data_IF_585316336204
#
_entry.id   IF_585316336204
#
_cell.length_a   1.000
_cell.length_b   1.000
_cell.length_c   1.000
_cell.angle_alpha   90.00
_cell.angle_beta   90.00
_cell.angle_gamma   90.00
#
_symmetry.space_group_name_H-M   'P 1'
#
loop_
_entity.id
_entity.type
_entity.pdbx_description
1 polymer ?
#
# COMPACT_ATOMS: atom_id res chain seq x y z
N UNK A 1 10.09 -0.85 27.66
CA UNK A 1 9.42 -0.91 26.42
C UNK A 1 10.29 -1.43 25.46
N UNK A 2 11.37 -0.88 25.11
CA UNK A 2 12.91 -1.47 24.30
C UNK A 2 13.11 -2.56 24.45
N UNK A 3 12.72 -3.37 25.86
CA UNK A 3 12.61 -5.07 26.23
C UNK A 3 11.98 -5.69 25.51
N UNK A 4 10.51 -5.23 25.54
CA UNK A 4 9.13 -6.03 24.89
C UNK A 4 9.63 -5.83 23.17
N UNK A 5 10.28 -4.90 22.94
CA UNK A 5 10.56 -4.73 20.95
C UNK A 5 11.52 -5.98 21.24
N UNK A 6 12.97 -5.33 22.18
CA UNK A 6 13.63 -6.46 21.50
C UNK A 6 13.22 -8.23 21.67
N UNK A 7 12.20 -8.81 22.54
CA UNK A 7 12.13 -9.92 22.79
C UNK A 7 10.65 -10.14 21.49
N UNK A 8 10.83 -8.75 21.17
CA UNK A 8 9.42 -9.11 19.46
C UNK A 8 10.47 -9.77 18.23
N UNK A 9 11.47 -8.69 18.08
CA UNK A 9 12.29 -8.60 17.02
C UNK A 9 12.86 -10.10 16.89
N UNK A 10 13.76 -10.81 18.52
CA UNK A 10 14.36 -11.61 18.49
C UNK A 10 13.23 -12.83 18.99
N UNK A 11 11.83 -13.51 18.60
CA UNK A 11 10.81 -14.46 18.62
C UNK A 11 11.06 -14.62 17.07
N UNK A 12 11.40 -16.14 16.87
CA UNK A 12 11.75 -17.01 15.91
C UNK A 12 10.51 -17.40 14.83
N UNK A 13 9.35 -17.31 15.68
CA UNK A 13 8.04 -17.59 15.23
C UNK A 13 7.44 -16.07 14.31
N UNK A 14 8.49 -14.91 14.93
CA UNK A 14 7.67 -13.76 14.72
C UNK A 14 6.52 -13.52 14.61
N UNK A 15 5.81 -14.23 15.33
CA UNK A 15 4.07 -13.60 16.08
C UNK A 15 4.71 -12.50 16.91
N UNK A 16 5.62 -12.07 18.21
CA UNK A 16 5.53 -11.10 18.72
C UNK A 16 6.07 -10.17 18.36
N UNK A 17 6.62 -10.28 17.12
CA UNK A 17 7.00 -8.99 16.21
C UNK A 17 5.62 -8.46 14.84
N UNK A 18 4.92 -9.65 14.22
CA UNK A 18 3.30 -9.45 14.09
C UNK A 18 2.56 -8.65 14.56
N UNK A 19 2.34 -9.09 16.10
CA UNK A 19 1.77 -8.09 16.88
C UNK A 19 2.17 -6.72 17.45
N UNK A 20 2.92 -6.33 17.56
CA UNK A 20 3.64 -5.60 17.71
C UNK A 20 3.70 -4.50 16.68
N UNK A 21 3.65 -5.27 15.09
CA UNK A 21 3.65 -4.20 14.07
C UNK A 21 2.31 -3.71 13.69
N UNK A 22 1.21 -4.95 13.85
CA UNK A 22 0.11 -4.50 13.93
C UNK A 22 -0.42 -3.11 14.57
N UNK A 23 -0.20 -3.26 16.11
CA UNK A 23 -0.82 -2.56 16.99
C UNK A 23 0.07 -1.18 16.50
N UNK A 24 0.93 -0.96 16.53
CA UNK A 24 1.86 0.32 15.94
C UNK A 24 1.49 0.54 14.75
N UNK A 25 0.77 -0.19 13.53
CA UNK A 25 0.21 0.43 12.50
C UNK A 25 -1.13 0.62 12.48
N UNK A 26 -1.82 -0.24 13.54
CA UNK A 26 -3.13 0.78 13.87
C UNK A 26 -3.45 2.17 14.62
N UNK A 27 -2.06 1.85 15.74
CA UNK A 27 -1.97 3.05 15.78
C UNK A 27 -2.07 4.52 15.29
N UNK A 28 -0.46 4.33 14.31
CA UNK A 28 -0.69 5.03 13.15
C UNK A 28 -1.75 5.70 12.75
N UNK A 29 -2.77 4.53 12.03
CA UNK A 29 -3.99 4.38 11.43
C UNK A 29 -5.00 5.40 11.98
N UNK A 30 -4.77 5.31 13.07
CA UNK A 30 -6.33 5.88 14.46
C UNK A 30 -5.82 6.85 14.51
N UNK A 31 -4.74 7.42 14.46
CA UNK A 31 -3.80 9.14 15.13
C UNK A 31 -3.60 9.23 13.67
N UNK A 32 -3.13 8.94 12.63
CA UNK A 32 -2.66 9.27 11.46
C UNK A 32 -4.09 10.03 10.22
N UNK A 33 -4.89 9.38 11.11
CA UNK A 33 -6.33 9.26 9.73
C UNK A 33 -6.62 10.56 9.09
N UNK A 34 -7.01 11.66 10.22
CA UNK A 34 -7.15 12.67 9.66
C UNK A 34 -5.58 13.19 9.05
N UNK A 35 -4.86 13.35 10.21
CA UNK A 35 -3.54 14.08 9.46
C UNK A 35 -3.06 14.10 8.53
N UNK A 36 -2.98 12.97 8.34
CA UNK A 36 -1.93 11.97 7.03
C UNK A 36 -2.79 11.97 5.93
N UNK A 37 -3.83 12.35 5.50
CA UNK A 37 -4.54 12.53 4.85
C UNK A 37 -5.48 13.88 4.25
N UNK A 38 -4.94 14.66 5.17
CA UNK A 38 -5.12 16.10 4.64
C UNK A 38 -4.49 16.37 3.58
N UNK A 39 -3.68 16.08 3.23
CA UNK A 39 -2.51 16.46 2.04
C UNK A 39 -3.45 16.12 -0.06
N UNK A 40 -3.96 14.82 0.86
CA UNK A 40 -4.75 14.30 -0.39
C UNK A 40 -6.53 14.98 -0.19
N UNK A 41 -6.40 15.08 1.13
CA UNK A 41 -8.15 15.49 0.76
C UNK A 41 -8.38 17.37 0.34
N UNK A 42 -6.93 17.74 0.40
CA UNK A 42 -6.77 19.16 -0.21
C UNK A 42 -7.00 19.22 -1.51
N UNK A 43 -5.84 18.26 -2.22
CA UNK A 43 -6.18 18.21 -3.59
C UNK A 43 -7.30 17.54 -4.28
N UNK A 44 -8.19 16.79 -3.85
CA UNK A 44 -9.21 16.28 -4.03
C UNK A 44 -10.35 17.51 -4.20
N UNK A 45 -10.47 18.16 -3.20
CA UNK A 45 -11.02 19.70 -2.89
C UNK A 45 -10.92 20.74 -3.75
N UNK A 46 -9.27 20.59 -5.17
CA UNK A 46 -9.69 21.12 -6.12
C UNK A 46 -10.45 20.99 -7.14
N UNK A 47 -10.31 18.94 -7.57
CA UNK A 47 -10.83 18.71 -8.72
C UNK A 47 -12.36 18.52 -8.23
N UNK A 48 -13.47 19.03 -9.24
CA UNK A 48 -14.73 18.84 -9.03
C UNK A 48 -15.18 17.60 -9.51
N UNK A 49 -15.09 16.84 -9.01
CA UNK A 49 -15.53 15.37 -9.18
C UNK A 49 -17.31 15.64 -9.74
N UNK A 50 -18.44 16.10 -9.28
CA UNK A 50 -19.33 15.75 -9.88
C UNK A 50 -20.31 14.89 -8.93
N UNK A 51 -21.19 14.52 -9.48
CA UNK A 51 -21.81 12.96 -9.01
C UNK A 51 -22.66 12.64 -10.23
N UNK A 52 -23.31 11.42 -10.27
CA UNK A 52 -23.65 10.46 -11.60
C UNK A 52 -25.29 10.51 -11.02
N UNK A 53 -26.19 11.36 -10.05
CA UNK A 53 -27.06 11.00 -9.59
C UNK A 53 -28.60 11.32 -10.60
N UNK A 54 -28.56 11.83 -11.46
CA UNK A 54 -28.77 12.27 -12.41
C UNK A 54 -28.76 11.47 -13.57
N UNK A 55 -28.38 10.45 -13.58
CA UNK A 55 -27.69 9.55 -14.57
C UNK A 55 -29.09 8.22 -14.60
N UNK A 56 -29.33 7.21 -15.34
CA UNK A 56 -30.46 5.97 -15.60
C UNK A 56 -29.61 5.18 -14.87
N UNK A 57 -30.38 4.40 -14.10
CA UNK A 57 -29.42 2.96 -13.81
C UNK A 57 -29.40 2.08 -14.83
N UNK A 58 -28.13 1.51 -14.88
CA UNK A 58 -27.46 0.35 -16.09
C UNK A 58 -27.79 1.14 -17.46
N UNK A 59 -27.37 2.39 -17.85
CA UNK A 59 -27.46 2.67 -19.21
C UNK A 59 -26.00 3.28 -19.33
N UNK A 60 -25.68 3.07 -20.38
CA UNK A 60 -24.09 3.22 -20.94
C UNK A 60 -23.97 4.98 -20.40
N UNK A 61 -24.35 5.60 -20.29
CA UNK A 61 -24.37 7.02 -19.84
C UNK A 61 -23.86 7.13 -18.41
N UNK A 62 -24.52 6.05 -17.32
CA UNK A 62 -24.29 6.41 -15.79
C UNK A 62 -22.84 5.12 -15.89
N UNK A 63 -22.39 4.26 -16.83
CA UNK A 63 -20.95 4.05 -16.75
C UNK A 63 -19.93 4.75 -16.85
N UNK A 64 -20.39 5.62 -17.83
CA UNK A 64 -19.39 6.59 -18.07
C UNK A 64 -19.55 7.93 -17.69
N UNK A 65 -20.33 8.02 -16.34
CA UNK A 65 -20.24 9.07 -15.75
C UNK A 65 -19.39 8.41 -14.31
N UNK A 66 -19.75 6.98 -13.71
CA UNK A 66 -19.23 6.71 -12.71
C UNK A 66 -17.55 6.17 -13.23
N UNK A 67 -17.49 6.42 -14.43
CA UNK A 67 -15.75 5.51 -14.67
C UNK A 67 -15.24 7.25 -14.65
N UNK A 68 -15.45 8.72 -15.05
CA UNK A 68 -15.19 9.98 -14.88
C UNK A 68 -15.04 10.38 -13.59
N UNK A 69 -16.53 10.03 -12.54
CA UNK A 69 -15.89 10.24 -11.26
C UNK A 69 -14.87 9.40 -10.33
N UNK A 70 -15.00 8.24 -10.51
CA UNK A 70 -13.75 7.21 -10.59
C UNK A 70 -12.50 8.20 -10.65
N UNK A 71 -12.08 7.98 -11.91
CA UNK A 71 -11.05 8.72 -12.69
C UNK A 71 -10.28 10.10 -12.15
N UNK A 72 -11.51 10.84 -11.90
CA UNK A 72 -11.40 12.15 -11.00
C UNK A 72 -10.40 11.82 -9.28
N UNK A 73 -11.74 10.91 -8.78
CA UNK A 73 -11.10 10.68 -7.58
C UNK A 73 -9.78 9.74 -7.27
N UNK A 74 -9.47 9.09 -8.37
CA UNK A 74 -7.68 8.56 -8.23
C UNK A 74 -6.62 9.65 -8.54
N UNK A 75 -7.08 10.88 -9.09
CA UNK A 75 -6.27 11.51 -9.38
C UNK A 75 -5.17 12.12 -8.36
N UNK A 76 -5.83 12.02 -6.76
CA UNK A 76 -5.20 12.82 -5.55
C UNK A 76 -4.38 11.48 -4.96
N UNK A 77 -4.63 10.40 -5.52
CA UNK A 77 -3.94 9.46 -4.53
C UNK A 77 -2.30 9.34 -6.10
N UNK A 78 -2.94 9.87 -7.25
CA UNK A 78 -1.87 9.20 -8.63
C UNK A 78 -0.84 10.37 -8.38
N UNK A 79 -1.37 11.62 -8.06
CA UNK A 79 -0.50 12.84 -8.17
C UNK A 79 0.87 12.54 -6.78
N UNK A 80 0.73 11.82 -5.76
CA UNK A 80 0.54 11.67 -4.40
C UNK A 80 1.96 10.45 -4.55
N UNK A 81 1.74 9.47 -5.19
CA UNK A 81 2.41 8.51 -5.47
C UNK A 81 3.65 8.81 -6.89
N UNK A 82 3.17 10.23 -7.67
CA UNK A 82 4.07 10.47 -8.76
C UNK A 82 5.17 11.49 -8.08
N UNK A 83 4.66 12.40 -7.14
CA UNK A 83 5.18 13.46 -6.39
C UNK A 83 6.02 12.41 -5.42
N UNK A 84 6.00 11.07 -4.61
CA UNK A 84 7.01 10.63 -4.24
C UNK A 84 7.83 9.75 -5.26
N UNK A 85 7.77 9.35 -5.79
CA UNK A 85 8.51 8.66 -7.27
C UNK A 85 9.29 9.75 -7.37
N UNK A 86 9.05 11.37 -8.05
CA UNK A 86 9.93 12.26 -8.23
C UNK A 86 11.05 12.66 -6.80
N UNK A 87 10.53 12.47 -5.61
CA UNK A 87 10.88 12.93 -4.52
C UNK A 87 11.69 11.80 -4.00
N UNK A 88 11.89 11.35 -4.56
CA UNK A 88 12.49 9.60 -3.96
C UNK A 88 14.00 10.07 -3.85
N UNK A 89 14.51 10.42 -4.60
CA UNK A 89 15.78 10.51 -4.72
C UNK A 89 16.56 11.69 -3.17
N UNK A 90 15.28 12.52 -2.47
CA UNK A 90 15.75 13.16 -1.72
C UNK A 90 14.89 12.72 0.03
N UNK A 91 13.52 11.71 -0.51
CA UNK A 91 12.92 10.84 0.51
C UNK A 91 13.43 10.10 1.36
N UNK A 92 14.52 9.19 -0.10
CA UNK A 92 14.92 7.59 0.53
C UNK A 92 15.98 7.90 1.18
N UNK A 93 17.20 8.87 1.24
CA UNK A 93 18.29 9.13 2.19
C UNK A 93 17.59 9.82 3.65
N UNK A 94 16.41 10.60 3.71
CA UNK A 94 15.93 10.97 5.11
C UNK A 94 15.24 10.25 5.69
N UNK A 95 14.40 9.25 5.11
CA UNK A 95 14.54 7.89 5.29
C UNK A 95 15.68 6.99 6.47
N UNK A 96 16.46 7.16 5.56
CA UNK A 96 17.41 5.76 5.81
C UNK A 96 18.56 6.74 7.30
N UNK A 97 18.25 8.10 7.26
CA UNK A 97 18.92 9.00 8.21
C UNK A 97 17.88 8.60 9.50
N UNK A 98 16.50 8.58 9.66
CA UNK A 98 15.85 8.69 10.30
C UNK A 98 15.74 7.09 10.86
N UNK A 99 15.60 6.20 9.78
CA UNK A 99 15.68 4.65 10.81
C UNK A 99 16.99 4.66 11.50
N UNK A 100 18.31 5.50 11.26
CA UNK A 100 19.84 5.15 12.09
C UNK A 100 19.22 5.77 13.32
N UNK A 101 18.64 6.53 13.21
CA UNK A 101 18.10 7.14 14.66
C UNK A 101 17.19 6.29 15.68
N UNK A 102 16.29 5.18 15.01
CA UNK A 102 15.61 4.14 15.87
C UNK A 102 16.61 3.16 16.24
N UNK A 103 16.58 2.77 17.86
CA UNK A 103 16.86 1.75 18.27
C UNK A 103 16.75 0.63 17.74
N UNK A 104 18.04 -0.50 17.59
CA UNK A 104 17.87 -1.51 16.65
C UNK A 104 16.91 -2.27 17.13
N UNK A 105 16.26 -3.19 18.19
CA UNK A 105 15.06 -3.59 18.60
C UNK A 105 14.04 -2.71 17.98
N UNK A 106 13.97 -2.16 17.23
CA UNK A 106 12.62 -1.16 16.98
C UNK A 106 12.57 -0.77 15.72
N UNK A 107 13.67 -1.19 14.65
CA UNK A 107 13.92 -0.88 13.02
C UNK A 107 13.38 -1.94 12.14
N UNK A 108 12.58 -3.18 13.21
CA UNK A 108 11.48 -4.13 11.98
C UNK A 108 10.20 -3.37 11.92
N UNK A 109 10.12 -2.27 12.99
CA UNK A 109 8.68 -1.48 12.59
C UNK A 109 8.66 -0.47 11.16
N UNK A 110 9.80 0.19 10.97
CA UNK A 110 10.26 1.28 10.04
C UNK A 110 9.62 1.30 8.74
N UNK A 111 9.86 0.19 8.38
CA UNK A 111 9.38 -0.54 6.96
C UNK A 111 7.51 -0.61 6.63
N UNK A 112 7.35 -1.33 7.97
CA UNK A 112 5.68 -1.68 8.24
C UNK A 112 5.05 0.26 8.36
N UNK A 113 5.55 0.89 9.48
CA UNK A 113 4.84 1.95 9.42
C UNK A 113 4.95 2.96 8.44
N UNK A 114 6.04 3.02 7.68
CA UNK A 114 6.15 3.86 6.38
C UNK A 114 5.30 3.15 5.71
N UNK A 115 5.10 1.97 5.16
CA UNK A 115 3.65 1.43 4.41
C UNK A 115 2.69 1.69 4.53
N UNK A 116 2.17 1.84 5.72
CA UNK A 116 1.13 1.62 6.58
C UNK A 116 0.95 3.66 6.45
N UNK A 117 1.87 4.40 6.68
CA UNK A 117 1.36 6.07 6.74
C UNK A 117 1.21 6.29 5.56
N UNK A 118 1.86 6.01 4.36
CA UNK A 118 1.92 6.03 3.07
C UNK A 118 0.26 5.74 2.25
N UNK A 119 0.04 4.43 2.71
CA UNK A 119 -0.85 4.14 2.80
C UNK A 119 -2.25 5.07 3.51
N UNK A 120 -2.32 5.10 4.19
CA UNK A 120 -3.51 5.74 4.90
C UNK A 120 -4.06 7.05 4.56
N UNK A 121 -2.55 8.02 3.74
CA UNK A 121 -3.07 9.35 3.10
C UNK A 121 -3.99 9.13 1.97
N UNK A 122 -4.09 8.27 0.85
CA UNK A 122 -5.83 8.07 -0.07
C UNK A 122 -6.05 7.37 0.81
N UNK A 123 -5.81 6.64 1.62
CA UNK A 123 -7.52 5.35 2.02
C UNK A 123 -7.99 6.24 3.00
N UNK A 124 -7.66 7.04 3.89
CA UNK A 124 -8.24 8.09 4.68
C UNK A 124 -9.49 9.19 3.86
N UNK A 125 -8.51 9.66 2.48
CA UNK A 125 -9.29 10.76 1.83
C UNK A 125 -10.68 9.81 1.31
N UNK A 126 -10.21 9.03 0.62
CA UNK A 126 -11.45 7.92 -0.15
C UNK A 126 -12.61 7.93 1.04
N UNK A 127 -12.24 7.29 2.10
CA UNK A 127 -13.01 6.17 3.07
C UNK A 127 -13.36 7.80 4.08
N UNK A 128 -13.36 8.82 3.81
CA UNK A 128 -13.17 10.10 4.61
C UNK A 128 -15.04 10.13 5.46
N UNK A 129 -15.94 9.54 4.72
CA UNK A 129 -17.51 9.65 5.29
C UNK A 129 -17.45 7.82 5.62
N UNK A 130 -16.86 7.17 5.55
CA UNK A 130 -16.78 5.76 5.38
C UNK A 130 -16.11 5.11 6.57
N UNK A 131 -15.56 6.09 7.37
CA UNK A 131 -14.43 5.47 7.68
C UNK A 131 -14.58 4.54 8.95
N UNK A 132 -15.88 4.50 9.65
CA UNK A 132 -16.28 2.99 11.00
C UNK A 132 -17.09 2.04 9.86
N UNK A 133 -17.18 2.04 8.26
CA UNK A 133 -17.42 1.13 7.93
C UNK A 133 -16.75 -0.24 7.94
N UNK A 134 -17.29 -1.77 8.29
CA UNK A 134 -16.76 -2.70 8.64
C UNK A 134 -16.41 -3.84 7.42
N UNK A 135 -15.34 -3.57 6.76
CA UNK A 135 -15.14 -4.88 6.18
C UNK A 135 -14.35 -6.58 6.65
N UNK A 136 -13.40 -6.53 6.33
CA UNK A 136 -12.46 -7.52 7.14
C UNK A 136 -11.92 -6.82 8.83
N UNK A 137 -11.75 -5.66 8.77
CA UNK A 137 -11.77 -4.46 9.96
C UNK A 137 -12.41 -3.49 9.37
N UNK A 138 -12.56 -2.16 10.52
CA UNK A 138 -12.99 -0.67 10.62
C UNK A 138 -11.87 -0.29 9.49
N UNK A 139 -12.42 0.63 7.96
CA UNK A 139 -11.23 1.32 7.26
C UNK A 139 -10.38 2.02 8.11
N UNK A 140 -10.74 2.59 9.22
CA UNK A 140 -9.39 3.23 9.75
C UNK A 140 -8.35 2.21 10.31
N UNK A 141 -8.78 0.80 10.82
CA UNK A 141 -7.56 0.09 11.16
C UNK A 141 -7.28 -0.89 9.81
N UNK A 142 -7.96 -1.15 8.98
CA UNK A 142 -7.48 -1.76 7.79
C UNK A 142 -6.01 -1.68 7.09
N UNK A 143 -5.04 -0.28 7.43
CA UNK A 143 -3.67 0.11 7.28
C UNK A 143 -3.17 -0.62 8.17
N UNK A 144 -3.16 -1.19 8.99
CA UNK A 144 -2.49 -2.50 9.74
C UNK A 144 -2.34 -3.54 9.14
N UNK A 145 -3.17 -3.97 8.00
CA UNK A 145 -2.93 -5.10 7.36
C UNK A 145 -1.93 -4.73 6.20
N UNK A 146 -1.25 -3.87 5.80
CA UNK A 146 -1.11 -2.93 4.72
C UNK A 146 0.93 -3.10 5.52
N UNK A 147 0.03 -2.38 7.12
CA UNK A 147 1.74 -2.68 7.80
C UNK A 147 2.32 -4.30 7.95
N UNK A 148 1.41 -5.25 8.17
CA UNK A 148 1.68 -6.36 8.84
C UNK A 148 2.19 -7.12 7.30
N UNK A 149 1.32 -7.33 6.06
CA UNK A 149 2.57 -7.72 4.84
C UNK A 149 3.90 -7.45 4.81
N UNK A 150 3.77 -5.75 4.80
CA UNK A 150 5.34 -5.19 4.74
C UNK A 150 6.42 -5.77 5.46
N UNK A 151 5.85 -6.31 6.90
CA UNK A 151 6.87 -6.89 7.63
C UNK A 151 6.71 -8.51 7.30
N UNK A 152 5.55 -9.16 6.96
CA UNK A 152 5.81 -9.93 6.01
C UNK A 152 6.89 -10.23 5.43
N UNK A 153 6.61 -9.40 4.44
CA UNK A 153 7.61 -9.61 3.36
C UNK A 153 8.75 -9.33 3.87
N UNK A 154 9.06 -8.13 4.86
CA UNK A 154 10.36 -8.29 4.47
C UNK A 154 11.17 -8.97 5.46
N UNK A 155 10.83 -9.57 6.29
CA UNK A 155 11.04 -10.94 7.13
C UNK A 155 10.97 -12.09 6.53
N UNK A 156 10.23 -12.45 5.97
CA UNK A 156 10.24 -14.08 5.14
C UNK A 156 10.58 -14.01 3.95
N UNK A 157 11.00 -12.84 3.00
CA UNK A 157 10.73 -12.47 1.66
C UNK A 157 11.57 -13.98 1.17
N UNK A 158 12.74 -14.46 1.56
CA UNK A 158 13.85 -15.49 0.93
C UNK A 158 12.61 -17.49 0.99
N UNK A 159 12.28 -17.08 2.35
CA UNK A 159 11.09 -18.76 2.17
C UNK A 159 10.16 -18.17 1.69
N UNK A 160 9.45 -17.00 1.00
CA UNK A 160 8.48 -16.90 0.45
C UNK A 160 8.63 -17.00 -1.18
N UNK A 161 10.02 -16.80 -1.36
CA UNK A 161 10.55 -16.72 -2.73
C UNK A 161 10.71 -18.45 -3.11
N UNK A 162 11.33 -18.85 -2.04
CA UNK A 162 11.67 -20.66 -2.19
C UNK A 162 10.04 -21.10 -2.63
N UNK A 163 9.49 -20.90 -1.61
CA UNK A 163 8.37 -22.01 -1.62
C UNK A 163 7.48 -21.84 -3.01
N UNK A 164 7.46 -20.15 -3.36
CA UNK A 164 6.74 -19.73 -4.31
C UNK A 164 7.78 -19.99 -5.88
N UNK A 165 8.71 -20.61 -5.79
CA UNK A 165 10.10 -20.46 -6.20
C UNK A 165 9.73 -20.68 -8.42
N UNK A 166 8.39 -21.35 -8.79
CA UNK A 166 7.81 -21.71 -10.11
C UNK A 166 7.30 -20.35 -10.20
N UNK A 167 6.21 -19.64 -9.27
CA UNK A 167 5.42 -18.11 -9.71
C UNK A 167 6.70 -17.10 -10.28
N UNK A 168 7.52 -17.04 -9.00
CA UNK A 168 8.73 -16.24 -9.47
C UNK A 168 9.71 -16.87 -10.79
N UNK A 169 9.76 -17.62 -11.22
CA UNK A 169 10.49 -18.64 -12.36
C UNK A 169 9.38 -17.50 -13.73
N UNK A 170 7.85 -18.28 -13.42
CA UNK A 170 6.88 -17.73 -14.69
C UNK A 170 7.33 -16.23 -15.33
N UNK A 171 7.49 -15.19 -13.58
CA UNK A 171 7.03 -14.04 -13.59
C UNK A 171 8.23 -13.52 -14.23
N UNK A 172 9.64 -14.25 -14.02
CA UNK A 172 10.71 -13.38 -14.44
C UNK A 172 11.30 -13.96 -16.28
N UNK A 173 10.01 -14.49 -16.91
CA UNK A 173 9.83 -14.53 -17.97
C UNK A 173 9.08 -13.50 -19.05
N UNK A 174 8.88 -12.98 -18.19
CA UNK A 174 7.83 -11.28 -18.48
C UNK A 174 8.71 -10.62 -18.44
N UNK A 175 8.43 -9.46 -19.41
CA UNK A 175 8.89 -8.53 -19.82
C UNK A 175 8.73 -7.17 -18.49
N UNK A 176 9.58 -6.13 -17.94
CA UNK A 176 9.42 -5.48 -17.20
C UNK A 176 7.73 -4.82 -17.35
N UNK A 177 7.21 -4.15 -18.21
CA UNK A 177 6.43 -3.56 -18.80
C UNK A 177 5.08 -4.50 -18.11
N UNK A 178 5.65 -5.73 -18.45
CA UNK A 178 3.97 -6.88 -18.62
C UNK A 178 4.14 -7.17 -17.30
N UNK A 179 4.90 -6.78 -16.35
CA UNK A 179 4.92 -6.58 -14.77
C UNK A 179 3.84 -5.64 -14.48
N UNK A 180 4.61 -4.82 -14.35
CA UNK A 180 3.58 -3.93 -14.09
C UNK A 180 2.44 -3.46 -14.65
N UNK A 181 1.75 -4.06 -15.71
CA UNK A 181 0.43 -4.36 -16.34
C UNK A 181 -0.14 -5.22 -15.57
N UNK A 182 0.53 -6.34 -15.50
CA UNK A 182 -0.28 -7.06 -14.22
C UNK A 182 -0.70 -6.59 -12.86
N UNK A 183 0.81 -6.38 -12.09
CA UNK A 183 0.30 -5.59 -11.02
C UNK A 183 -0.84 -4.80 -11.05
N UNK A 184 -1.18 -3.95 -12.07
CA UNK A 184 -2.03 -2.90 -11.81
C UNK A 184 -3.59 -3.34 -12.74
N UNK A 185 -2.85 -4.37 -13.47
CA UNK A 185 -4.65 -5.13 -14.14
C UNK A 185 -4.94 -6.22 -13.53
N UNK A 186 -4.99 -6.73 -12.51
CA UNK A 186 -4.90 -8.00 -11.98
C UNK A 186 -5.89 -7.47 -10.75
N UNK A 187 -5.62 -6.45 -10.18
CA UNK A 187 -6.35 -5.91 -8.85
C UNK A 187 -7.78 -5.13 -9.50
N UNK A 188 -7.65 -4.24 -10.67
CA UNK A 188 -8.55 -3.52 -11.35
C UNK A 188 -9.63 -4.76 -12.36
N UNK A 189 -8.93 -5.76 -12.41
CA UNK A 189 -10.21 -6.96 -13.22
C UNK A 189 -10.80 -7.36 -11.90
N UNK A 190 -9.89 -7.51 -10.68
CA UNK A 190 -11.25 -8.06 -9.96
C UNK A 190 -11.84 -6.94 -9.36
N UNK A 191 -11.74 -6.33 -9.28
CA UNK A 191 -12.57 -4.97 -9.18
C UNK A 191 -13.43 -4.54 -9.72
N UNK A 192 -13.67 -4.98 -11.10
CA UNK A 192 -14.79 -4.61 -12.05
C UNK A 192 -15.50 -6.00 -11.74
N UNK A 193 -15.00 -7.01 -11.75
CA UNK A 193 -15.96 -8.50 -11.40
C UNK A 193 -16.67 -7.92 -9.96
N UNK A 194 -15.85 -7.82 -8.81
CA UNK A 194 -16.80 -7.55 -7.89
C UNK A 194 -17.96 -6.58 -7.88
N UNK A 195 -17.40 -5.42 -8.67
CA UNK A 195 -18.52 -4.21 -9.29
C UNK A 195 -19.68 -4.54 -9.96
N UNK A 196 -19.81 -5.65 -11.18
CA UNK A 196 -20.60 -6.40 -11.73
C UNK A 196 -21.86 -7.03 -11.01
N UNK A 197 -21.59 -7.50 -9.99
CA UNK A 197 -22.37 -8.01 -8.87
C UNK A 197 -23.68 -7.49 -8.48
N UNK A 198 -24.99 -7.33 -8.96
CA UNK A 198 -26.29 -6.43 -8.83
C UNK A 198 -26.22 -5.95 -7.71
N UNK A 199 -25.32 -6.26 -6.21
CA UNK A 199 -25.79 -6.14 -5.13
C UNK A 199 -24.53 -5.54 -4.68
N UNK A 200 -24.91 -3.79 -4.20
CA UNK A 200 -23.78 -3.23 -3.64
C UNK A 200 -23.89 -3.21 -2.33
N UNK A 201 -23.86 -3.73 -1.64
CA UNK A 201 -23.52 -4.97 -0.28
C UNK A 201 -22.00 -5.01 -0.12
N UNK A 202 -21.81 -5.15 1.17
CA UNK A 202 -20.16 -4.88 1.74
C UNK A 202 -19.35 -4.35 0.94
N UNK A 203 -19.29 -3.24 0.71
CA UNK A 203 -18.81 -2.64 -0.17
C UNK A 203 -17.26 -2.43 0.64
N UNK A 204 -17.16 -2.12 1.55
CA UNK A 204 -15.92 -1.95 2.99
C UNK A 204 -15.46 -3.22 2.71
N UNK A 205 -15.77 -4.58 2.77
CA UNK A 205 -15.26 -6.14 2.33
C UNK A 205 -14.53 -5.79 1.22
N UNK A 206 -15.51 -5.54 0.30
CA UNK A 206 -14.99 -5.69 -0.83
C UNK A 206 -13.56 -4.92 -1.77
N UNK A 207 -13.65 -3.60 -1.31
CA UNK A 207 -12.74 -2.26 -1.50
C UNK A 207 -11.36 -3.29 -0.91
N UNK A 208 -11.57 -3.59 0.60
CA UNK A 208 -10.21 -4.12 1.19
C UNK A 208 -9.93 -5.47 0.56
N UNK A 209 -10.37 -6.46 0.29
CA UNK A 209 -10.37 -7.48 -0.74
C UNK A 209 -9.47 -7.30 -1.84
N UNK A 210 -9.80 -5.95 -2.75
CA UNK A 210 -9.18 -5.37 -3.98
C UNK A 210 -7.94 -5.24 -3.42
N UNK A 211 -7.33 -4.11 -1.82
CA UNK A 211 -6.22 -3.99 -1.78
C UNK A 211 -5.20 -5.20 -1.30
N UNK A 212 -5.59 -6.36 -0.62
CA UNK A 212 -5.12 -7.60 -0.46
C UNK A 212 -4.90 -8.38 -1.61
N UNK A 213 -5.12 -8.00 -2.46
CA UNK A 213 -5.28 -8.86 -3.57
C UNK A 213 -3.95 -8.13 -4.64
N UNK A 214 -4.10 -6.85 -4.43
CA UNK A 214 -3.02 -5.85 -4.58
C UNK A 214 -1.99 -5.74 -4.36
N UNK A 215 -1.25 -6.07 -3.19
CA UNK A 215 -0.71 -6.15 -2.33
C UNK A 215 -0.11 -7.76 -2.55
N UNK A 216 -0.27 -8.71 -2.91
CA UNK A 216 -0.19 -10.37 -3.06
C UNK A 216 0.13 -10.07 -4.83
N UNK A 217 -0.86 -9.24 -5.37
CA UNK A 217 -0.26 -8.98 -6.93
C UNK A 217 1.10 -8.61 -7.03
N UNK A 218 1.10 -7.66 -6.61
CA UNK A 218 2.42 -6.02 -6.51
C UNK A 218 3.36 -7.17 -6.12
N UNK A 219 3.76 -7.70 -4.89
CA UNK A 219 4.64 -8.51 -4.76
C UNK A 219 5.01 -9.23 -5.45
N UNK A 220 4.06 -10.74 -5.53
CA UNK A 220 4.72 -11.48 -7.00
C UNK A 220 5.16 -10.96 -8.13
N UNK A 221 5.02 -9.72 -8.64
CA UNK A 221 4.86 -9.06 -9.76
C UNK A 221 5.95 -8.37 -9.97
N UNK A 222 6.66 -7.63 -8.83
CA UNK A 222 7.95 -6.07 -8.81
C UNK A 222 8.43 -6.77 -7.29
N UNK A 223 8.53 -7.74 -6.85
CA UNK A 223 9.35 -8.24 -5.77
C UNK A 223 10.88 -8.57 -6.42
N UNK A 224 11.84 -7.85 -5.70
CA UNK A 224 13.63 -8.01 -6.66
C UNK A 224 13.54 -9.70 -5.49
N UNK A 225 13.99 -10.39 -6.90
CA UNK A 225 15.05 -12.05 -6.50
C UNK A 225 16.39 -11.68 -5.36
N UNK A 226 16.53 -12.20 -3.90
CA UNK A 226 17.77 -12.03 -3.11
C UNK A 226 17.27 -11.55 -2.02
N UNK A 227 16.13 -11.02 -1.58
CA UNK A 227 16.11 -10.28 0.11
C UNK A 227 16.77 -9.04 -0.12
N UNK A 228 17.79 -8.06 -1.25
CA UNK A 228 18.45 -6.95 -0.97
C UNK A 228 17.18 -5.72 -1.56
N UNK A 229 16.11 -5.87 -0.91
CA UNK A 229 15.15 -4.34 -1.38
C UNK A 229 15.94 -3.46 -0.89
N UNK A 230 17.02 -3.62 -0.28
CA UNK A 230 17.90 -2.42 -0.15
C UNK A 230 19.23 -2.09 -1.07
N UNK A 231 19.37 -3.16 -1.78
CA UNK A 231 20.39 -3.02 -2.83
C UNK A 231 20.27 -1.97 -3.77
N UNK A 232 18.77 -1.80 -4.17
CA UNK A 232 18.50 -1.28 -5.34
C UNK A 232 18.10 0.32 -4.66
N UNK A 233 18.37 0.76 -3.12
CA UNK A 233 18.36 2.08 -2.71
C UNK A 233 19.96 2.14 -2.49
N UNK A 234 20.44 1.13 -2.17
CA UNK A 234 22.18 1.62 -2.35
C UNK A 234 22.98 2.00 -3.83
N UNK A 235 22.65 0.78 -4.42
CA UNK A 235 22.79 1.41 -5.63
C UNK A 235 22.51 2.83 -6.37
N UNK A 236 20.91 3.18 -6.19
CA UNK A 236 20.62 4.63 -6.86
C UNK A 236 21.72 5.75 -5.58
N UNK A 237 22.05 5.36 -4.42
CA UNK A 237 22.81 6.21 -3.45
C UNK A 237 24.22 5.83 -3.80
N UNK A 238 24.69 5.05 -4.23
CA UNK A 238 26.05 4.98 -4.97
C UNK A 238 26.13 5.87 -6.01
N UNK A 239 25.13 5.45 -6.80
CA UNK A 239 25.01 6.21 -8.83
C UNK A 239 25.25 8.31 -8.14
N UNK A 240 25.20 8.28 -7.46
CA UNK A 240 24.72 9.68 -6.54
C UNK A 240 26.00 10.66 -6.19
N UNK A 241 26.89 9.45 -5.97
CA UNK A 241 28.03 9.68 -5.48
C UNK A 241 29.52 9.38 -6.38
N UNK A 242 29.17 8.86 -7.41
CA UNK A 242 30.00 9.22 -8.43
C UNK A 242 30.21 10.51 -8.83
N UNK A 243 31.32 11.48 -8.78
CA UNK A 243 31.57 12.90 -9.28
C UNK A 243 31.58 12.32 -11.10
N UNK A 244 30.78 13.54 -11.75
CA UNK A 244 31.06 13.86 -13.05
C UNK A 244 32.88 13.63 -13.66
#
# INVERSE_FOLDING_TARGET
MLDLLARANADPTGLRGAIAVVLASAALSLLGWIPLSLPARLIDGLVPAGNCVGSEPGSAFMYLCSAKVAALKIVGPIAIIVLLIALRARVVPLILRATQRVPVEARFLVAPLIATGLFVVPWGDIHAATALDVGILPQTVFPAVVGLFTFAVTRWNDAMQRVLRRLFDLRDRLSPRARYAAAIGVPLLVALVITAEERVSQTALKEQVVVIIGLLTGYLALAPRGGDILAGARELAALRRRPA
#
